data_IF_444687144590
#
_entry.id   IF_444687144590
#
_cell.length_a   1.000
_cell.length_b   1.000
_cell.length_c   1.000
_cell.angle_alpha   90.00
_cell.angle_beta   90.00
_cell.angle_gamma   90.00
#
_symmetry.space_group_name_H-M   'P 1'
#
loop_
_entity.id
_entity.type
_entity.pdbx_description
1 polymer ?
#
# COMPACT_ATOMS: atom_id res chain seq x y z
N UNK A 1 2.09 -13.58 -2.98
CA UNK A 1 2.73 -13.39 -1.60
C UNK A 1 1.16 -13.40 -0.44
N UNK A 2 2.49 -13.57 0.26
CA UNK A 2 1.25 -13.97 1.72
C UNK A 2 1.88 -12.90 2.74
N UNK A 3 0.39 -11.73 3.19
CA UNK A 3 0.83 -10.91 4.15
C UNK A 3 -0.37 -11.20 4.93
N UNK A 4 0.03 -10.17 6.33
CA UNK A 4 -0.81 -10.09 7.50
C UNK A 4 -1.80 -9.46 6.81
N UNK A 5 -3.30 -9.83 7.47
CA UNK A 5 -4.52 -8.36 7.50
C UNK A 5 -4.98 -8.43 9.22
N UNK A 6 -4.46 -7.00 9.73
CA UNK A 6 -4.97 -6.61 10.97
C UNK A 6 -6.71 -5.84 10.53
N UNK A 7 -7.52 -6.27 11.07
CA UNK A 7 -8.83 -5.92 10.82
C UNK A 7 -9.58 -5.68 11.55
N UNK A 8 -10.01 -4.60 11.49
CA UNK A 8 -10.92 -3.50 13.15
C UNK A 8 -11.92 -3.17 12.54
N UNK A 9 -13.22 -3.19 13.25
CA UNK A 9 -14.16 -2.56 13.70
C UNK A 9 -14.12 -0.96 13.24
N UNK A 10 -14.96 -0.04 12.58
CA UNK A 10 -14.44 1.26 12.82
C UNK A 10 -15.84 1.57 13.73
N UNK A 11 -15.41 3.24 13.95
CA UNK A 11 -15.99 3.79 14.81
C UNK A 11 -17.71 4.23 14.40
N UNK A 12 -17.54 4.37 13.06
CA UNK A 12 -17.98 4.91 12.46
C UNK A 12 -19.11 4.16 12.12
N UNK A 13 -18.53 2.56 11.97
CA UNK A 13 -19.26 1.29 11.26
C UNK A 13 -18.35 0.94 10.45
N UNK A 14 -18.68 -0.58 9.97
CA UNK A 14 -18.06 -1.41 8.86
C UNK A 14 -16.55 -1.55 9.51
N UNK A 15 -15.21 -2.04 8.35
CA UNK A 15 -14.20 -2.97 9.02
C UNK A 15 -13.28 -1.54 8.24
N UNK A 16 -11.88 -1.57 8.94
CA UNK A 16 -10.80 -0.93 8.52
C UNK A 16 -9.67 -1.89 8.58
N UNK A 17 -8.78 -2.33 7.63
CA UNK A 17 -7.36 -3.53 7.77
C UNK A 17 -6.11 -2.82 7.04
N UNK A 18 -5.23 -3.38 7.64
CA UNK A 18 -3.92 -2.67 7.62
C UNK A 18 -2.84 -3.89 7.77
N UNK A 19 -2.33 -3.73 6.75
CA UNK A 19 -0.89 -4.59 6.94
C UNK A 19 0.22 -4.24 7.49
N UNK A 20 1.06 -4.62 8.64
CA UNK A 20 2.01 -4.30 9.26
C UNK A 20 3.78 -4.52 8.49
N UNK A 21 3.34 -5.29 7.76
CA UNK A 21 4.63 -5.56 6.77
C UNK A 21 4.48 -4.45 5.56
N UNK A 22 3.34 -3.92 4.80
CA UNK A 22 3.51 -2.94 4.22
C UNK A 22 2.73 -1.97 4.79
N UNK A 23 3.78 -0.88 5.25
CA UNK A 23 3.26 0.82 5.94
C UNK A 23 2.68 1.69 4.39
N UNK A 24 1.44 2.07 4.72
CA UNK A 24 1.19 2.80 3.84
C UNK A 24 -0.36 2.15 2.70
N UNK A 25 -0.24 1.03 2.47
CA UNK A 25 -1.44 0.17 2.45
C UNK A 25 -2.60 -0.06 3.51
N UNK A 26 -3.47 0.38 3.26
CA UNK A 26 -5.10 0.42 4.37
C UNK A 26 -6.01 0.00 3.22
N UNK A 27 -7.21 -0.60 3.71
CA UNK A 27 -8.08 -1.60 3.63
C UNK A 27 -9.43 -0.67 4.32
N UNK A 28 -10.37 -0.86 3.64
CA UNK A 28 -11.97 -0.53 4.13
C UNK A 28 -13.02 -1.01 3.49
N UNK A 29 -14.29 -1.37 4.54
CA UNK A 29 -15.34 -2.22 3.57
C UNK A 29 -16.39 -2.12 4.59
N UNK A 30 -17.23 -2.26 3.96
CA UNK A 30 -18.86 -2.81 5.03
C UNK A 30 -18.69 -3.74 5.98
N UNK A 31 -18.02 -4.89 4.93
CA UNK A 31 -17.54 -6.43 5.87
C UNK A 31 -16.05 -6.60 5.66
N UNK A 32 -15.82 -7.04 6.64
CA UNK A 32 -14.31 -7.71 7.03
C UNK A 32 -13.71 -8.04 5.90
N UNK A 33 -14.68 -9.18 4.75
CA UNK A 33 -14.10 -9.44 3.78
C UNK A 33 -13.89 -8.45 2.93
N UNK A 34 -14.85 -7.36 2.71
CA UNK A 34 -15.00 -6.21 1.61
C UNK A 34 -13.03 -5.45 2.07
N UNK A 35 -13.10 -5.48 3.36
CA UNK A 35 -11.66 -4.24 3.97
C UNK A 35 -10.81 -5.25 4.09
N UNK A 36 -10.74 -6.57 3.68
CA UNK A 36 -9.53 -7.51 3.34
C UNK A 36 -9.21 -7.68 1.62
N UNK A 37 -10.58 -7.46 0.97
CA UNK A 37 -10.06 -7.20 -0.44
C UNK A 37 -9.53 -6.08 -0.90
N UNK A 38 -9.95 -4.96 -0.45
CA UNK A 38 -9.79 -3.90 -0.83
C UNK A 38 -7.94 -3.62 -0.26
N UNK A 39 -7.96 -4.22 1.21
CA UNK A 39 -6.15 -4.34 1.65
C UNK A 39 -5.17 -4.53 0.68
N UNK A 40 -5.51 -5.92 0.06
CA UNK A 40 -5.38 -7.04 -0.81
C UNK A 40 -4.74 -5.92 -2.25
N UNK A 41 -5.73 -4.91 -2.95
CA UNK A 41 -5.34 -4.82 -3.81
C UNK A 41 -4.58 -3.24 -3.62
N UNK A 42 -4.79 -2.57 -2.49
CA UNK A 42 -4.02 -1.23 -2.08
C UNK A 42 -2.22 -1.89 -1.61
N UNK A 43 -2.07 -3.07 -1.35
CA UNK A 43 -0.78 -3.82 -1.22
C UNK A 43 -0.24 -4.39 -2.33
N UNK A 44 -1.11 -4.75 -3.24
CA UNK A 44 -0.44 -4.96 -4.49
C UNK A 44 -0.47 -3.40 -5.50
N UNK A 45 -1.09 -2.35 -5.34
CA UNK A 45 -0.49 -1.07 -6.35
C UNK A 45 0.42 -0.98 -5.49
N UNK A 46 0.64 -0.26 -4.01
CA UNK A 46 1.67 -0.03 -4.04
C UNK A 46 3.22 -0.52 -4.00
N UNK A 47 2.98 -1.99 -4.05
CA UNK A 47 4.36 -2.81 -4.30
C UNK A 47 4.66 -2.44 -5.73
N UNK A 48 3.62 -2.53 -6.59
CA UNK A 48 3.63 -1.81 -8.17
C UNK A 48 4.36 -0.46 -8.67
N UNK A 49 4.00 0.57 -7.73
CA UNK A 49 4.11 1.81 -7.71
C UNK A 49 5.60 2.01 -7.47
N UNK A 50 6.27 1.39 -5.93
CA UNK A 50 7.55 1.24 -5.42
C UNK A 50 8.22 0.50 -6.45
N UNK A 51 7.97 -0.46 -6.94
CA UNK A 51 8.92 -1.39 -8.06
C UNK A 51 8.91 -0.39 -9.22
N UNK A 52 8.48 0.78 -10.11
CA UNK A 52 8.19 1.40 -10.91
C UNK A 52 9.44 2.47 -10.69
N UNK A 53 8.90 3.27 -9.81
CA UNK A 53 10.45 4.05 -8.86
C UNK A 53 11.29 3.31 -8.91
N UNK A 54 11.67 2.07 -8.12
CA UNK A 54 13.06 1.44 -8.04
C UNK A 54 13.62 1.30 -9.43
N UNK A 55 12.75 1.32 -10.21
CA UNK A 55 13.23 1.03 -12.03
C UNK A 55 13.60 2.78 -12.38
N UNK A 56 12.61 3.56 -12.48
CA UNK A 56 13.02 5.18 -12.60
C UNK A 56 14.26 5.55 -12.02
N UNK A 57 14.39 5.09 -11.25
CA UNK A 57 15.79 5.30 -10.08
C UNK A 57 17.25 4.92 -10.62
N UNK A 58 17.04 4.11 -11.17
CA UNK A 58 18.44 3.12 -12.06
C UNK A 58 18.55 3.56 -13.12
N UNK A 59 17.61 4.58 -14.02
CA UNK A 59 18.10 4.74 -15.33
C UNK A 59 18.57 6.01 -15.13
N UNK A 60 18.42 6.61 -14.17
CA UNK A 60 19.01 8.42 -13.58
C UNK A 60 20.33 8.11 -13.18
N UNK A 61 21.45 7.56 -13.91
CA UNK A 61 22.65 7.14 -13.12
C UNK A 61 23.25 8.08 -12.48
N UNK A 62 22.85 8.76 -11.27
CA UNK A 62 23.62 9.57 -10.24
C UNK A 62 22.93 9.49 -8.39
N UNK A 63 22.06 8.83 -8.82
CA UNK A 63 21.78 9.43 -7.33
C UNK A 63 20.72 8.22 -6.32
N UNK A 64 21.55 7.83 -5.23
CA UNK A 64 21.26 7.13 -4.08
C UNK A 64 21.11 8.02 -3.43
N UNK A 65 19.62 8.36 -3.64
CA UNK A 65 18.83 9.50 -2.48
C UNK A 65 17.59 8.80 -2.37
N UNK A 66 17.44 8.72 -0.90
CA UNK A 66 15.97 8.69 -0.27
C UNK A 66 14.71 9.36 -1.10
N UNK A 67 14.70 9.99 -2.19
CA UNK A 67 14.21 10.80 -1.90
C UNK A 67 13.37 11.20 -3.92
N UNK A 68 13.35 9.89 -4.40
CA UNK A 68 12.39 9.55 -5.91
C UNK A 68 11.29 9.32 -5.39
N UNK A 69 10.61 11.06 -5.08
CA UNK A 69 9.08 11.10 -4.61
C UNK A 69 8.45 11.77 -6.24
N UNK A 70 7.39 10.87 -6.56
CA UNK A 70 7.07 11.28 -8.11
C UNK A 70 6.41 12.90 -7.54
N UNK A 71 6.82 13.77 -8.90
CA UNK A 71 6.04 15.08 -8.48
C UNK A 71 4.74 15.21 -8.28
N UNK A 72 4.31 16.21 -7.25
CA UNK A 72 2.95 15.76 -7.20
C UNK A 72 2.27 16.21 -8.64
N UNK A 73 0.61 15.48 -8.98
CA UNK A 73 -0.01 15.45 -10.03
C UNK A 73 -0.51 17.13 -10.40
#
# INVERSE_FOLDING_TARGET
MEFTAVIESAEEGGYIAFCPEVPGANGQGETAEDAKQNLAEAVELLLLDRREDGLQCRLDHSVFSSACVPPPL
#
